data_IF_545008976064
#
_entry.id   IF_545008976064
#
_cell.length_a   1.000
_cell.length_b   1.000
_cell.length_c   1.000
_cell.angle_alpha   90.00
_cell.angle_beta   90.00
_cell.angle_gamma   90.00
#
_symmetry.space_group_name_H-M   'P 1'
#
loop_
_entity.id
_entity.type
_entity.pdbx_description
1 polymer ?
#
# COMPACT_ATOMS: atom_id res chain seq x y z
N UNK A 1 3.19 0.58 16.74
CA UNK A 1 2.92 1.01 15.66
C UNK A 1 3.76 2.26 14.78
N UNK A 2 3.65 3.59 14.01
CA UNK A 2 4.27 4.14 13.71
C UNK A 2 6.05 3.59 13.42
N UNK A 3 6.66 3.49 14.13
CA UNK A 3 8.09 3.05 14.19
C UNK A 3 8.44 1.66 12.90
N UNK A 4 7.50 0.96 13.17
CA UNK A 4 7.22 -0.54 12.36
C UNK A 4 7.99 -1.31 13.43
N UNK A 5 7.38 -1.32 14.66
CA UNK A 5 8.22 -2.54 15.48
C UNK A 5 8.36 -3.59 15.36
N UNK A 6 8.78 -4.19 15.73
CA UNK A 6 9.52 -5.93 14.63
C UNK A 6 8.41 -6.79 16.56
N UNK A 7 8.18 -6.10 17.59
CA UNK A 7 8.01 -7.47 18.13
C UNK A 7 6.22 -7.21 18.33
N UNK A 8 5.62 -5.92 17.98
CA UNK A 8 4.58 -5.79 17.89
C UNK A 8 4.16 -6.30 16.66
N UNK A 9 4.69 -6.23 15.15
CA UNK A 9 4.24 -6.82 13.89
C UNK A 9 3.98 -8.53 14.05
N UNK A 10 4.88 -8.77 14.62
CA UNK A 10 5.39 -10.61 14.90
C UNK A 10 4.32 -10.60 15.36
N UNK A 11 3.97 -9.91 17.06
CA UNK A 11 2.97 -10.14 17.58
C UNK A 11 1.23 -10.07 17.20
N UNK A 12 1.33 -8.99 15.91
CA UNK A 12 -0.21 -9.01 15.21
C UNK A 12 0.10 -10.22 14.51
N UNK A 13 1.00 -10.60 13.75
CA UNK A 13 1.50 -11.63 12.66
C UNK A 13 0.62 -13.22 13.03
N UNK A 14 0.80 -13.07 14.46
CA UNK A 14 0.77 -14.33 15.07
C UNK A 14 -0.81 -14.59 15.66
N UNK A 15 -1.64 -13.56 15.19
CA UNK A 15 -3.26 -13.67 15.57
C UNK A 15 -3.89 -14.23 14.02
N UNK A 16 -3.00 -14.00 12.92
CA UNK A 16 -3.95 -14.87 11.78
C UNK A 16 -3.18 -15.72 10.84
N UNK A 17 -3.91 -16.42 9.99
CA UNK A 17 -2.91 -17.12 9.26
C UNK A 17 -2.74 -16.72 8.25
N UNK A 18 -3.75 -15.33 7.69
CA UNK A 18 -3.82 -14.95 6.41
C UNK A 18 -4.14 -13.19 7.10
N UNK A 19 -2.92 -12.12 6.23
CA UNK A 19 -3.32 -10.87 6.66
C UNK A 19 -3.24 -10.43 5.14
N UNK A 20 -4.02 -9.53 5.18
CA UNK A 20 -4.82 -9.09 3.54
C UNK A 20 -5.12 -7.23 3.80
N UNK A 21 -3.51 -7.16 2.92
CA UNK A 21 -3.76 -5.26 3.02
C UNK A 21 -4.53 -4.52 2.02
N UNK A 22 -5.62 -3.98 2.53
CA UNK A 22 -6.31 -3.65 1.65
C UNK A 22 -7.01 -1.98 2.05
N UNK A 23 -5.57 -1.13 2.29
CA UNK A 23 -5.52 -0.12 2.72
C UNK A 23 -4.82 0.89 1.62
N UNK A 24 -4.38 0.98 0.84
CA UNK A 24 -3.80 1.76 -0.27
C UNK A 24 -3.28 3.28 0.11
N UNK A 25 -4.52 4.23 1.01
CA UNK A 25 -4.05 5.18 1.30
C UNK A 25 -3.05 5.61 1.89
N UNK A 26 -2.78 4.47 3.33
CA UNK A 26 -1.74 3.88 3.87
C UNK A 26 -0.24 3.44 3.82
N UNK A 27 -0.52 2.64 2.32
CA UNK A 27 0.25 1.94 2.00
C UNK A 27 1.79 2.83 1.98
N UNK A 28 1.90 3.65 1.66
CA UNK A 28 3.01 4.85 1.28
C UNK A 28 4.01 4.67 2.63
N UNK A 29 3.42 4.37 3.59
CA UNK A 29 4.51 4.52 5.05
C UNK A 29 4.77 2.99 5.59
N UNK A 30 6.32 2.69 5.94
CA UNK A 30 6.10 1.67 6.98
C UNK A 30 5.59 1.54 8.28
N UNK A 31 4.89 1.30 8.71
CA UNK A 31 4.25 0.95 9.58
C UNK A 31 4.05 -0.73 10.42
N UNK A 32 3.66 -1.16 11.56
CA UNK A 32 3.67 -2.40 11.83
C UNK A 32 2.36 -2.95 11.17
N UNK A 33 0.98 -2.44 10.99
CA UNK A 33 -0.20 -2.71 10.37
C UNK A 33 -0.57 -2.95 9.36
N UNK A 34 0.48 -1.80 8.52
CA UNK A 34 0.82 -1.67 6.75
C UNK A 34 1.92 -2.62 6.23
N UNK A 35 2.92 -2.74 7.01
CA UNK A 35 4.10 -3.32 6.41
C UNK A 35 4.72 -4.40 7.02
N UNK A 36 4.68 -4.06 8.52
CA UNK A 36 5.55 -4.87 9.23
C UNK A 36 4.77 -6.17 9.10
N UNK A 37 3.59 -6.78 9.51
CA UNK A 37 2.62 -8.02 10.10
C UNK A 37 2.95 -8.35 8.50
N UNK A 38 2.47 -8.13 7.15
CA UNK A 38 3.33 -8.69 5.87
C UNK A 38 4.06 -9.40 5.99
N UNK A 39 5.31 -8.98 6.71
CA UNK A 39 6.48 -10.16 6.84
C UNK A 39 6.51 -11.19 7.15
N UNK A 40 5.84 -11.17 8.32
CA UNK A 40 5.50 -11.92 9.12
C UNK A 40 4.28 -13.23 9.63
N UNK A 41 3.34 -12.52 8.37
CA UNK A 41 2.16 -13.66 8.34
C UNK A 41 2.76 -14.49 7.82
N UNK A 42 2.13 -15.80 7.71
CA UNK A 42 1.86 -16.82 6.83
C UNK A 42 2.08 -16.71 5.55
N UNK A 43 1.15 -16.23 5.13
CA UNK A 43 0.28 -15.30 4.00
C UNK A 43 -0.55 -14.24 4.10
N UNK A 44 0.48 -13.23 3.51
CA UNK A 44 0.25 -12.16 2.83
C UNK A 44 -0.10 -11.40 1.35
N UNK A 45 -1.27 -11.21 1.28
CA UNK A 45 -1.76 -10.65 0.07
C UNK A 45 -2.27 -9.08 -0.04
N UNK A 46 -2.74 -8.26 -1.22
CA UNK A 46 -3.76 -7.03 -1.52
C UNK A 46 -5.16 -7.77 -1.24
N UNK A 47 -5.91 -6.93 -0.83
CA UNK A 47 -7.71 -7.16 -0.75
C UNK A 47 -7.39 -6.36 -2.23
N UNK A 48 -8.63 -6.70 -2.42
CA UNK A 48 -9.80 -6.45 -3.34
C UNK A 48 -9.57 -4.57 -3.96
N UNK A 49 -9.29 -3.76 -2.93
CA UNK A 49 -9.73 -2.05 -2.94
C UNK A 49 -8.14 -2.00 -3.60
N UNK A 50 -7.35 -2.37 -2.23
CA UNK A 50 -5.71 -2.31 -2.72
C UNK A 50 -5.18 -2.89 -4.13
N UNK A 51 -6.02 -3.82 -5.15
CA UNK A 51 -5.72 -4.53 -6.34
C UNK A 51 -6.27 -3.20 -7.37
N UNK A 52 -7.20 -2.63 -7.10
CA UNK A 52 -8.16 -1.91 -8.34
C UNK A 52 -7.46 -0.50 -8.22
N UNK A 53 -6.64 0.54 -7.25
CA UNK A 53 -5.98 1.20 -6.84
C UNK A 53 -4.53 1.01 -7.82
N UNK A 54 -4.07 0.09 -7.69
CA UNK A 54 -2.69 -0.49 -8.75
C UNK A 54 -3.05 -0.39 -9.82
N UNK A 55 -4.11 -1.50 -10.16
CA UNK A 55 -3.97 -1.22 -11.73
C UNK A 55 -4.75 -0.24 -12.47
N UNK A 56 -5.72 0.64 -11.59
CA UNK A 56 -5.93 1.85 -12.31
C UNK A 56 -4.78 2.60 -12.51
N UNK A 57 -4.05 2.87 -11.26
CA UNK A 57 -2.74 3.05 -11.81
C UNK A 57 -1.78 2.95 -12.64
N UNK A 58 -1.25 1.72 -12.45
CA UNK A 58 -0.99 1.20 -13.63
C UNK A 58 -1.68 1.40 -15.00
N UNK A 59 -2.79 0.86 -14.89
CA UNK A 59 -3.28 1.67 -16.25
C UNK A 59 -2.99 2.89 -17.08
N UNK A 60 -3.30 3.79 -15.85
CA UNK A 60 -2.68 5.31 -15.88
C UNK A 60 -1.23 5.50 -16.64
N UNK A 61 -0.07 4.83 -15.90
CA UNK A 61 0.96 5.07 -16.02
C UNK A 61 2.12 4.17 -16.65
N UNK A 62 1.80 3.12 -17.00
CA UNK A 62 2.77 2.63 -17.82
C UNK A 62 2.38 2.33 -18.91
N UNK A 63 1.51 2.00 -19.29
CA UNK A 63 1.30 1.67 -20.82
C UNK A 63 -0.44 2.50 -20.93
N UNK A 64 -0.17 3.60 -20.88
CA UNK A 64 -1.50 4.64 -21.18
C UNK A 64 -1.56 4.79 -22.58
N UNK A 65 -2.98 5.06 -22.82
CA UNK A 65 -3.37 5.34 -24.40
C UNK A 65 -2.85 6.50 -24.79
N UNK A 66 -2.27 6.86 -25.80
CA UNK A 66 -1.68 8.26 -26.31
C UNK A 66 -2.94 8.69 -26.82
N UNK A 67 -2.90 10.08 -26.99
CA UNK A 67 -2.37 11.40 -26.23
C UNK A 67 -2.38 10.94 -24.71
N UNK A 68 -1.41 11.21 -23.30
CA UNK A 68 -1.45 11.45 -22.25
C UNK A 68 -1.65 12.71 -21.89
N UNK A 69 -2.79 12.90 -20.53
CA UNK A 69 -2.52 14.55 -20.50
C UNK A 69 -2.33 14.17 -19.00
N UNK A 70 -1.62 15.21 -18.27
CA UNK A 70 -1.74 15.11 -16.57
C UNK A 70 -2.25 16.49 -16.17
N UNK A 71 -3.07 17.13 -15.47
CA UNK A 71 -3.40 18.50 -14.66
C UNK A 71 -2.88 18.39 -13.47
N UNK A 72 -1.99 19.31 -13.02
CA UNK A 72 -1.42 19.48 -12.19
C UNK A 72 -1.47 20.49 -10.92
N UNK A 73 -2.27 20.56 -10.56
CA UNK A 73 -2.27 21.80 -9.57
C UNK A 73 -2.30 22.06 -7.76
N UNK A 74 -1.38 23.23 -7.37
CA UNK A 74 -0.80 23.43 -6.18
C UNK A 74 -0.39 24.75 -6.24
N UNK A 75 0.04 25.06 -4.85
CA UNK A 75 0.45 26.24 -4.62
C UNK A 75 1.81 26.53 -4.71
N UNK A 76 2.65 25.80 -4.49
CA UNK A 76 3.98 26.07 -5.29
C UNK A 76 4.33 24.52 -5.77
N UNK A 77 4.94 25.15 -6.90
CA UNK A 77 5.93 24.00 -7.53
C UNK A 77 7.15 22.99 -6.81
N UNK A 78 7.60 23.08 -5.59
CA UNK A 78 8.45 22.93 -4.60
C UNK A 78 8.05 21.49 -3.65
N UNK A 79 6.90 21.49 -3.80
CA UNK A 79 6.16 20.21 -2.84
C UNK A 79 6.05 19.08 -3.57
#
# INVERSE_FOLDING_TARGET
>A
EKKNDGALARKMAALCDIYVNDAFGTAHRAEATTHGIAKFAPVACAGPLMAAEIEALTRALDKPARPLVAIVAGSKVST
#
